data_IF_425391846693
#
_entry.id   IF_425391846693
#
_cell.length_a   1.000
_cell.length_b   1.000
_cell.length_c   1.000
_cell.angle_alpha   90.00
_cell.angle_beta   90.00
_cell.angle_gamma   90.00
#
_symmetry.space_group_name_H-M   'P 1'
#
loop_
_entity.id
_entity.type
_entity.pdbx_description
1 polymer ?
#
# COMPACT_ATOMS: atom_id res chain seq x y z
N UNK A 1 -17.88 14.45 -0.12
CA UNK A 1 -19.22 13.48 -0.86
C UNK A 1 -20.02 13.47 0.40
N UNK A 2 -21.32 13.33 0.18
CA UNK A 2 -22.18 13.24 1.39
C UNK A 2 -22.40 11.64 1.76
N UNK A 3 -21.36 11.04 2.15
CA UNK A 3 -20.56 9.76 3.08
C UNK A 3 -19.89 9.83 4.36
N UNK A 4 -20.38 9.64 5.09
CA UNK A 4 -19.65 9.53 6.41
C UNK A 4 -18.34 8.97 6.52
N UNK A 5 -17.56 9.29 7.67
CA UNK A 5 -16.31 8.79 7.69
C UNK A 5 -15.94 7.45 8.09
N UNK A 6 -15.40 6.90 7.53
CA UNK A 6 -14.65 5.15 8.26
C UNK A 6 -15.81 4.48 7.87
N UNK A 7 -16.95 4.32 7.37
CA UNK A 7 -18.13 3.42 6.80
C UNK A 7 -17.88 2.49 5.12
N UNK A 8 -17.00 2.80 4.48
CA UNK A 8 -17.00 2.11 3.44
C UNK A 8 -15.92 0.78 3.56
N UNK A 9 -15.70 -0.63 2.96
CA UNK A 9 -14.45 -1.40 3.34
C UNK A 9 -13.84 -1.42 1.58
N UNK A 10 -14.29 -0.98 0.82
CA UNK A 10 -13.88 -0.66 -0.66
C UNK A 10 -14.09 0.41 -1.61
N UNK A 11 -13.22 0.91 -2.00
CA UNK A 11 -13.46 1.78 -2.87
C UNK A 11 -12.78 1.65 -4.30
N UNK A 12 -13.69 1.67 -4.99
CA UNK A 12 -13.15 1.26 -6.74
C UNK A 12 -14.14 2.55 -7.74
N UNK A 13 -12.75 2.98 -8.30
CA UNK A 13 -13.13 4.05 -9.47
C UNK A 13 -12.50 3.53 -10.95
N UNK A 14 -13.17 3.78 -11.81
CA UNK A 14 -12.65 3.68 -13.01
C UNK A 14 -13.12 4.88 -14.19
N UNK A 15 -11.98 5.09 -14.44
CA UNK A 15 -10.96 6.50 -15.38
C UNK A 15 -12.37 8.01 -15.61
N UNK A 16 -12.28 8.19 -14.37
CA UNK A 16 -13.32 9.48 -13.71
C UNK A 16 -11.93 10.44 -12.99
N UNK A 17 -11.23 10.18 -12.32
CA UNK A 17 -10.40 11.00 -11.09
C UNK A 17 -9.76 11.76 -12.25
N UNK A 18 -9.08 11.49 -13.23
CA UNK A 18 -8.50 12.83 -14.21
C UNK A 18 -9.52 13.63 -14.60
N UNK A 19 -10.60 13.27 -14.07
CA UNK A 19 -12.14 14.50 -14.79
C UNK A 19 -12.11 15.13 -13.42
N UNK A 20 -11.68 14.99 -12.33
CA UNK A 20 -11.56 16.02 -11.19
C UNK A 20 -10.82 17.49 -11.37
N UNK A 21 -11.31 18.59 -10.96
CA UNK A 21 -10.34 19.55 -10.98
C UNK A 21 -9.25 19.69 -9.75
N UNK A 22 -9.88 18.60 -8.67
CA UNK A 22 -9.43 19.08 -7.49
C UNK A 22 -8.81 17.10 -7.07
N UNK A 23 -8.26 16.74 -7.64
CA UNK A 23 -7.19 15.44 -7.84
C UNK A 23 -6.69 15.29 -5.79
N UNK A 24 -6.36 15.89 -5.50
CA UNK A 24 -5.96 15.93 -3.83
C UNK A 24 -7.45 15.97 -2.72
N UNK A 25 -8.13 16.89 -3.10
CA UNK A 25 -9.63 16.14 -2.54
C UNK A 25 -10.18 15.42 -3.05
N UNK A 26 -10.08 14.59 -4.03
CA UNK A 26 -10.50 13.19 -4.32
C UNK A 26 -9.99 12.10 -3.42
N UNK A 27 -8.32 11.89 -3.61
CA UNK A 27 -7.77 10.97 -2.75
C UNK A 27 -8.20 11.39 -1.34
N UNK A 28 -8.19 12.38 -0.55
CA UNK A 28 -8.42 12.78 0.68
C UNK A 28 -9.52 12.36 1.16
N UNK A 29 -10.23 12.52 0.20
CA UNK A 29 -11.91 11.61 0.55
C UNK A 29 -12.10 10.73 0.33
N UNK A 30 -11.76 9.90 -0.49
CA UNK A 30 -11.33 8.49 -0.46
C UNK A 30 -10.70 8.06 0.88
N UNK A 31 -9.90 8.23 1.73
CA UNK A 31 -9.17 7.85 2.71
C UNK A 31 -9.78 7.88 3.77
N UNK A 32 -10.79 9.34 3.70
CA UNK A 32 -11.42 9.96 4.55
C UNK A 32 -12.62 8.68 4.77
N UNK A 33 -13.40 8.44 3.62
CA UNK A 33 -14.65 7.45 3.61
C UNK A 33 -14.68 6.06 4.54
N UNK A 34 -13.29 5.91 4.04
CA UNK A 34 -12.96 3.86 3.98
C UNK A 34 -12.60 3.61 5.15
N UNK A 35 -12.79 2.86 5.53
CA UNK A 35 -12.41 2.21 7.43
C UNK A 35 -11.11 2.05 7.42
N UNK A 36 -10.72 2.19 8.76
CA UNK A 36 -9.17 1.42 8.51
C UNK A 36 -9.08 0.24 8.75
N UNK A 37 -7.87 -0.65 7.73
CA UNK A 37 -7.85 -1.65 6.69
C UNK A 37 -8.51 -1.34 5.65
N UNK A 38 -9.23 -0.58 5.79
CA UNK A 38 -10.30 -0.56 4.25
C UNK A 38 -9.49 -0.32 3.00
N UNK A 39 -9.74 -0.33 1.64
CA UNK A 39 -8.74 -0.77 0.19
C UNK A 39 -9.58 -0.12 -0.68
N UNK A 40 -8.58 0.29 -1.97
CA UNK A 40 -8.67 1.08 -3.10
C UNK A 40 -8.44 0.52 -3.82
N UNK A 41 -9.17 -0.09 -5.14
CA UNK A 41 -9.03 -0.90 -6.23
C UNK A 41 -8.98 0.44 -7.59
N UNK A 42 -8.53 1.00 -7.88
CA UNK A 42 -8.59 2.15 -8.90
C UNK A 42 -8.06 2.04 -9.93
N UNK A 43 -8.88 2.37 -11.15
CA UNK A 43 -7.94 1.90 -12.92
C UNK A 43 -8.55 3.67 -13.29
N UNK A 44 -7.36 4.06 -13.63
CA UNK A 44 -7.03 5.34 -14.52
C UNK A 44 -6.37 5.46 -16.02
N UNK A 45 -6.61 6.38 -16.40
CA UNK A 45 -5.24 6.56 -17.29
C UNK A 45 -3.99 7.89 -17.06
N UNK A 46 -3.17 6.60 -17.14
CA UNK A 46 -1.61 7.81 -17.07
C UNK A 46 -0.51 7.83 -18.04
N UNK A 47 -0.08 9.22 -17.97
CA UNK A 47 0.74 9.66 -19.23
C UNK A 47 2.26 8.95 -18.46
N UNK A 48 2.73 8.24 -19.61
CA UNK A 48 4.89 8.80 -18.94
C UNK A 48 5.13 9.92 -18.63
N UNK A 49 4.58 10.92 -18.95
CA UNK A 49 5.29 12.48 -18.95
C UNK A 49 4.36 13.18 -18.72
N UNK A 50 4.19 14.39 -17.96
CA UNK A 50 3.83 15.43 -17.77
C UNK A 50 3.22 15.65 -19.28
N UNK A 51 1.57 15.67 -19.06
CA UNK A 51 1.14 16.28 -20.28
C UNK A 51 1.20 17.86 -20.84
N UNK A 52 1.65 17.98 -22.14
CA UNK A 52 2.00 19.03 -22.28
C UNK A 52 0.97 20.03 -22.32
N UNK A 53 1.24 21.64 -21.84
CA UNK A 53 0.48 22.64 -21.59
C UNK A 53 -1.06 22.72 -22.78
N UNK A 54 -0.62 22.58 -24.22
CA UNK A 54 -1.03 22.35 -25.31
C UNK A 54 -2.54 21.23 -24.97
N UNK A 55 -1.83 20.20 -24.53
CA UNK A 55 -3.00 18.72 -24.74
C UNK A 55 -3.76 18.98 -23.66
N UNK A 56 -3.65 20.02 -22.59
CA UNK A 56 -3.98 20.62 -21.18
C UNK A 56 -5.27 21.02 -21.62
N UNK A 57 -5.42 21.85 -22.51
CA UNK A 57 -6.21 22.92 -23.19
C UNK A 57 -7.45 22.37 -23.91
N UNK A 58 -6.90 21.10 -24.43
CA UNK A 58 -8.04 19.98 -25.94
C UNK A 58 -9.25 20.00 -25.01
N UNK A 59 -10.97 20.37 -25.11
CA UNK A 59 -11.42 19.82 -24.40
C UNK A 59 -12.51 18.58 -24.87
N UNK A 60 -11.92 17.69 -26.24
CA UNK A 60 -11.90 16.71 -26.43
C UNK A 60 -11.09 15.59 -25.59
N UNK A 61 -9.77 15.85 -25.44
CA UNK A 61 -8.77 14.84 -24.89
C UNK A 61 -9.12 15.08 -23.24
N UNK A 62 -9.70 15.92 -22.87
CA UNK A 62 -10.09 15.99 -21.50
C UNK A 62 -11.36 15.21 -21.11
N UNK A 63 -12.06 15.14 -22.03
CA UNK A 63 -13.39 13.94 -22.33
C UNK A 63 -12.67 12.66 -22.51
N UNK A 64 -11.68 12.24 -22.92
CA UNK A 64 -10.72 11.32 -23.15
C UNK A 64 -9.88 10.63 -22.06
N UNK A 65 -10.09 11.72 -20.79
CA UNK A 65 -9.31 11.35 -19.46
C UNK A 65 -7.60 11.62 -19.63
N UNK A 66 -6.87 12.38 -20.58
CA UNK A 66 -5.57 12.79 -21.33
C UNK A 66 -5.79 13.93 -20.81
N UNK A 67 -6.14 14.83 -20.83
CA UNK A 67 -5.44 16.48 -20.48
C UNK A 67 -5.30 16.26 -19.05
N UNK A 68 -6.17 15.66 -18.18
CA UNK A 68 -6.42 16.05 -16.98
C UNK A 68 -5.60 14.46 -16.11
N UNK A 69 -4.73 13.85 -16.93
CA UNK A 69 -3.61 12.41 -16.91
C UNK A 69 -2.56 12.83 -15.77
N UNK A 70 -2.64 12.01 -14.95
CA UNK A 70 -1.21 12.34 -13.66
C UNK A 70 -0.37 11.10 -14.78
N UNK A 71 0.73 11.12 -14.00
CA UNK A 71 1.51 10.79 -14.40
C UNK A 71 1.78 9.26 -13.36
N UNK A 72 2.56 8.47 -13.62
CA UNK A 72 2.25 7.14 -12.57
C UNK A 72 2.78 7.44 -11.25
N UNK A 73 3.91 8.44 -11.30
CA UNK A 73 4.81 8.90 -10.08
C UNK A 73 3.59 9.81 -9.57
N UNK A 74 3.29 10.67 -9.90
CA UNK A 74 2.49 12.10 -9.30
C UNK A 74 1.07 10.58 -9.03
N UNK A 75 0.19 9.93 -9.50
CA UNK A 75 -0.49 9.43 -8.92
C UNK A 75 -0.31 8.61 -7.82
N UNK A 76 0.79 7.43 -7.90
CA UNK A 76 1.64 7.15 -6.28
C UNK A 76 1.67 7.99 -5.13
N UNK A 77 2.50 9.36 -5.62
CA UNK A 77 2.99 10.24 -4.80
C UNK A 77 1.37 10.51 -3.94
N UNK A 78 0.25 11.02 -4.63
CA UNK A 78 -0.85 11.34 -4.20
C UNK A 78 -1.39 10.28 -3.00
N UNK A 79 -1.47 9.16 -3.41
CA UNK A 79 -2.18 7.71 -2.56
C UNK A 79 -1.20 7.93 -1.55
N UNK A 80 0.20 8.05 -1.48
CA UNK A 80 0.95 8.09 -0.34
C UNK A 80 0.64 9.17 0.49
N UNK A 81 0.40 10.23 -0.11
CA UNK A 81 0.37 11.84 0.65
C UNK A 81 -1.05 11.65 1.34
N UNK A 82 -2.14 11.08 0.44
CA UNK A 82 -3.19 10.95 1.48
C UNK A 82 -3.02 9.74 2.47
N UNK A 83 -2.18 9.13 2.76
CA UNK A 83 -2.26 8.46 3.86
C UNK A 83 -2.26 6.75 3.05
N UNK A 84 -2.27 6.22 2.14
CA UNK A 84 -2.31 4.88 1.95
C UNK A 84 -0.75 4.39 1.88
N UNK A 85 -1.03 2.81 2.41
CA UNK A 85 -0.46 1.88 2.18
C UNK A 85 -0.08 0.88 1.42
N UNK A 86 0.58 0.25 1.12
CA UNK A 86 0.45 -1.32 0.28
C UNK A 86 -0.11 -0.88 -0.69
N UNK A 87 1.23 0.06 -1.30
CA UNK A 87 0.42 0.79 -2.82
C UNK A 87 1.42 -0.72 -4.02
N UNK A 88 0.23 -0.92 -4.74
CA UNK A 88 0.92 -2.17 -5.88
C UNK A 88 -0.07 -1.66 -6.92
N UNK A 89 0.47 -1.64 -8.10
CA UNK A 89 0.21 -1.72 -9.60
C UNK A 89 -0.19 -3.34 -10.09
N UNK A 90 -1.77 -3.20 -10.41
CA UNK A 90 -2.24 -4.84 -10.74
C UNK A 90 -1.99 -4.88 -11.92
N UNK A 91 -2.53 -3.99 -12.72
CA UNK A 91 -2.12 -3.93 -14.21
C UNK A 91 -1.44 -3.06 -14.73
N UNK A 92 -0.76 -3.01 -15.90
CA UNK A 92 -0.38 -1.62 -16.83
C UNK A 92 -0.50 -2.11 -18.08
N UNK A 93 -0.84 -1.32 -19.07
CA UNK A 93 -1.44 -1.56 -20.22
C UNK A 93 -1.86 -0.58 -21.07
N UNK A 94 -0.44 -0.53 -22.10
CA UNK A 94 -0.63 0.25 -23.43
C UNK A 94 -1.95 1.03 -23.65
N UNK A 95 -2.42 2.16 -23.69
CA UNK A 95 -3.75 2.59 -24.56
C UNK A 95 -3.53 3.17 -25.57
N UNK A 96 -2.82 4.52 -25.68
CA UNK A 96 -2.70 4.85 -27.00
C UNK A 96 -0.95 5.64 -26.79
N UNK A 97 -0.66 6.59 -28.23
CA UNK A 97 -0.29 7.50 -28.33
C UNK A 97 -0.79 8.93 -28.94
N UNK A 98 -0.32 10.13 -28.04
CA UNK A 98 -1.01 11.35 -28.69
C UNK A 98 0.29 11.97 -28.96
N UNK A 99 0.45 12.68 -29.80
CA UNK A 99 1.73 13.40 -30.46
C UNK A 99 2.60 12.93 -29.51
N UNK A 100 3.65 11.75 -29.87
CA UNK A 100 4.32 10.97 -29.28
C UNK A 100 4.45 10.73 -27.86
N UNK A 101 3.19 11.43 -26.84
CA UNK A 101 3.39 10.85 -25.56
C UNK A 101 2.37 9.80 -25.37
N UNK A 102 3.01 8.86 -24.35
CA UNK A 102 2.63 7.71 -24.50
C UNK A 102 1.63 7.34 -23.45
N UNK A 103 0.20 6.84 -23.29
CA UNK A 103 -0.31 6.71 -22.05
C UNK A 103 -1.04 5.23 -21.84
N UNK A 104 -0.99 4.89 -20.48
CA UNK A 104 -1.41 3.66 -20.11
C UNK A 104 -2.70 3.56 -19.08
N UNK A 105 -3.41 2.95 -19.49
CA UNK A 105 -4.16 2.09 -18.77
C UNK A 105 -3.48 1.66 -17.26
N UNK A 106 -3.72 1.94 -15.93
CA UNK A 106 -3.48 1.27 -14.77
C UNK A 106 -3.81 1.13 -13.78
N UNK A 107 -4.05 -0.30 -13.41
CA UNK A 107 -5.01 -0.26 -12.14
C UNK A 107 -4.30 -0.33 -11.10
N UNK A 108 -4.56 0.28 -9.99
CA UNK A 108 -3.91 0.25 -8.41
C UNK A 108 -4.40 0.20 -7.74
N UNK A 109 -3.91 -0.73 -6.22
CA UNK A 109 -4.48 -1.28 -5.52
C UNK A 109 -3.94 -0.29 -3.77
N UNK A 110 -4.38 0.36 -3.20
CA UNK A 110 -3.56 0.35 -2.11
C UNK A 110 -4.87 0.19 -0.66
N UNK A 111 -4.25 0.54 0.60
CA UNK A 111 -5.09 0.37 1.99
C UNK A 111 -4.79 1.56 3.22
N UNK A 112 -5.87 1.94 3.87
CA UNK A 112 -5.98 2.69 4.61
C UNK A 112 -5.23 2.05 5.91
N UNK A 113 -4.67 2.89 6.55
CA UNK A 113 -4.14 2.69 7.52
C UNK A 113 -4.27 4.28 8.62
N UNK A 114 -4.99 3.86 10.14
CA UNK A 114 -5.30 5.00 10.73
C UNK A 114 -4.30 5.01 12.02
N UNK A 115 -3.52 5.50 12.20
CA UNK A 115 -1.97 6.11 12.96
C UNK A 115 -3.18 6.44 14.09
N UNK A 116 -3.03 5.58 15.22
CA UNK A 116 -2.72 6.03 16.52
C UNK A 116 -1.76 6.98 17.30
N UNK A 117 -2.58 7.73 18.06
CA UNK A 117 -1.40 8.51 18.92
C UNK A 117 -1.07 7.88 19.83
N UNK A 118 0.37 8.05 19.77
CA UNK A 118 1.88 7.68 20.39
C UNK A 118 2.21 5.89 19.40
N UNK A 119 2.72 6.10 18.49
CA UNK A 119 3.53 5.18 18.31
C UNK A 119 5.04 4.32 19.08
N UNK A 120 4.83 3.39 19.83
CA UNK A 120 5.42 2.97 20.99
C UNK A 120 6.65 1.88 20.55
N UNK A 121 7.73 1.67 21.16
CA UNK A 121 8.55 0.79 20.58
C UNK A 121 8.53 -0.05 22.28
N UNK A 122 7.65 -1.01 22.22
CA UNK A 122 7.17 -1.82 23.32
C UNK A 122 8.17 -3.14 23.21
N UNK A 123 8.87 -3.06 21.91
CA UNK A 123 9.78 -4.56 22.26
C UNK A 123 9.67 -5.55 21.09
N UNK A 124 8.80 -4.93 19.84
CA UNK A 124 8.57 -6.22 18.78
C UNK A 124 9.30 -6.44 17.89
N UNK A 125 9.26 -7.04 17.07
CA UNK A 125 10.93 -6.94 16.24
C UNK A 125 9.39 -7.99 15.07
N UNK A 126 9.58 -7.27 13.62
CA UNK A 126 9.20 -7.95 12.13
C UNK A 126 10.16 -8.66 12.12
N UNK A 127 9.86 -9.39 11.34
CA UNK A 127 11.03 -10.69 10.51
C UNK A 127 10.27 -10.66 9.09
N UNK A 128 10.93 -10.05 8.50
CA UNK A 128 10.29 -10.69 6.75
C UNK A 128 10.88 -11.92 6.27
N UNK A 129 9.91 -12.54 5.48
CA UNK A 129 10.28 -13.78 5.19
C UNK A 129 10.98 -13.95 3.64
N UNK A 130 10.45 -12.77 2.87
CA UNK A 130 11.17 -12.75 1.76
C UNK A 130 9.81 -12.77 0.76
N UNK A 131 9.64 -12.79 -0.84
CA UNK A 131 11.06 -13.47 -1.39
C UNK A 131 12.05 -12.78 -1.42
N UNK A 132 12.06 -11.34 -1.44
CA UNK A 132 13.33 -10.77 -1.90
C UNK A 132 14.23 -10.73 -0.64
N UNK A 133 15.95 -10.20 -1.12
CA UNK A 133 16.50 -10.22 -0.15
C UNK A 133 16.48 -9.31 1.48
N UNK A 134 16.05 -8.11 1.00
CA UNK A 134 15.36 -6.89 1.75
C UNK A 134 14.04 -6.40 0.95
N UNK A 135 13.27 -5.43 2.04
CA UNK A 135 12.50 -5.12 0.77
C UNK A 135 12.29 -3.45 2.07
N UNK A 136 11.81 -2.55 1.76
CA UNK A 136 11.47 -0.87 2.33
C UNK A 136 10.20 -0.80 2.20
N UNK A 137 9.78 -0.35 3.29
CA UNK A 137 7.87 0.15 3.28
C UNK A 137 8.43 1.35 2.98
N UNK A 138 7.14 2.15 2.59
CA UNK A 138 6.79 3.31 2.44
C UNK A 138 7.42 4.44 3.49
N UNK A 139 7.44 4.12 4.36
CA UNK A 139 7.90 5.14 5.72
C UNK A 139 9.28 4.71 5.68
N UNK A 140 10.57 4.65 4.88
CA UNK A 140 11.36 3.99 5.28
C UNK A 140 12.51 3.04 5.61
N UNK A 141 11.37 2.24 6.72
CA UNK A 141 12.30 1.34 7.43
C UNK A 141 12.71 -0.07 6.60
N UNK A 142 13.77 -0.80 6.35
CA UNK A 142 14.05 -1.61 5.78
C UNK A 142 13.99 -2.81 6.51
N UNK A 143 13.66 -3.80 6.34
CA UNK A 143 13.52 -4.85 6.40
C UNK A 143 14.24 -6.39 5.73
N UNK A 144 15.56 -6.94 6.61
CA UNK A 144 16.23 -7.79 5.71
C UNK A 144 15.83 -9.00 5.73
N UNK A 145 15.74 -10.30 5.01
CA UNK A 145 14.88 -11.11 5.07
C UNK A 145 15.63 -11.74 6.35
N UNK A 146 14.72 -12.71 7.23
CA UNK A 146 15.29 -13.09 8.01
C UNK A 146 15.95 -12.72 9.10
N UNK A 147 15.68 -11.31 8.57
CA UNK A 147 16.73 -10.54 10.20
C UNK A 147 15.65 -9.93 11.08
N UNK A 148 15.18 -10.27 12.38
CA UNK A 148 14.15 -9.37 13.23
C UNK A 148 14.61 -7.81 13.13
N UNK A 149 14.20 -7.24 12.64
CA UNK A 149 13.87 -5.79 12.77
C UNK A 149 12.99 -4.86 14.22
N UNK A 150 13.64 -4.28 14.79
CA UNK A 150 13.04 -3.46 15.87
C UNK A 150 11.30 -2.48 15.41
N UNK A 151 10.29 -2.55 15.22
CA UNK A 151 9.49 -2.22 14.80
C UNK A 151 8.14 -1.29 16.04
N UNK A 152 7.94 -0.24 15.67
CA UNK A 152 6.79 0.40 16.88
C UNK A 152 5.67 -0.19 16.56
N UNK A 153 4.56 0.06 17.55
CA UNK A 153 2.88 -0.57 17.15
C UNK A 153 2.28 -0.84 16.37
N UNK A 154 1.95 0.80 15.78
CA UNK A 154 1.71 1.17 14.26
C UNK A 154 2.30 0.56 13.05
N UNK A 155 3.26 0.12 13.58
CA UNK A 155 4.41 -0.38 12.09
C UNK A 155 4.00 -2.01 12.28
N UNK A 156 3.82 -2.48 13.40
CA UNK A 156 3.71 -3.95 13.62
C UNK A 156 1.91 -4.16 13.49
N UNK A 157 1.04 -3.62 13.39
CA UNK A 157 0.01 -3.40 13.26
C UNK A 157 -0.28 -3.60 11.68
N UNK A 158 0.24 -2.86 10.70
CA UNK A 158 0.00 -2.46 9.07
C UNK A 158 0.60 -4.00 8.88
N UNK A 159 2.03 -4.23 9.31
CA UNK A 159 2.63 -5.57 9.00
C UNK A 159 1.78 -6.71 9.11
N UNK A 160 0.81 -7.02 10.15
CA UNK A 160 0.01 -7.93 10.20
C UNK A 160 -1.30 -7.85 9.32
N UNK A 161 -1.57 -6.58 8.96
CA UNK A 161 -2.46 -6.44 7.54
C UNK A 161 -2.52 -6.99 6.53
N UNK A 162 -3.14 -7.23 5.59
CA UNK A 162 -3.05 -6.91 4.22
C UNK A 162 -2.82 -5.41 3.49
N UNK A 163 -2.02 -5.24 3.04
CA UNK A 163 -1.15 -6.24 1.81
C UNK A 163 0.09 -7.41 2.09
N UNK A 164 0.51 -7.15 3.73
CA UNK A 164 1.52 -7.64 4.16
C UNK A 164 1.64 -9.01 4.71
N UNK A 165 -0.05 -9.33 5.47
CA UNK A 165 0.19 -10.33 6.63
C UNK A 165 0.21 -11.55 5.51
N UNK A 166 1.25 -12.49 6.11
CA UNK A 166 1.67 -13.46 5.90
C UNK A 166 3.30 -13.24 5.19
N UNK A 167 3.56 -11.92 4.87
CA UNK A 167 5.19 -12.00 4.40
C UNK A 167 6.05 -11.45 5.62
N UNK A 168 5.56 -11.12 6.77
CA UNK A 168 6.02 -10.85 8.54
C UNK A 168 5.15 -11.72 9.13
N UNK A 169 6.73 -12.16 10.29
CA UNK A 169 6.27 -12.75 11.51
C UNK A 169 6.51 -11.51 12.89
N UNK A 170 5.31 -11.27 13.55
CA UNK A 170 5.81 -10.26 14.64
C UNK A 170 5.93 -10.94 15.86
N UNK A 171 7.02 -10.70 16.11
CA UNK A 171 7.91 -11.63 17.70
C UNK A 171 7.66 -10.34 18.97
N UNK A 172 6.82 -10.85 19.58
CA UNK A 172 7.16 -10.38 20.66
C UNK A 172 7.71 -10.48 21.92
N UNK A 173 8.53 -10.05 22.77
CA UNK A 173 9.44 -10.05 23.89
C UNK A 173 9.04 -11.21 24.85
N UNK A 174 7.58 -10.86 24.97
CA UNK A 174 6.90 -11.61 26.34
C UNK A 174 6.95 -13.29 26.06
N UNK A 175 6.68 -13.61 24.52
CA UNK A 175 6.35 -15.35 24.26
C UNK A 175 7.21 -16.22 23.90
N UNK A 176 8.63 -15.52 24.20
CA UNK A 176 10.05 -16.33 24.56
C UNK A 176 10.57 -16.41 25.67
N UNK A 177 9.61 -17.19 26.43
CA UNK A 177 9.89 -18.21 28.29
C UNK A 177 9.07 -19.33 27.99
N UNK A 178 8.27 -19.95 26.59
CA UNK A 178 8.28 -21.48 26.79
C UNK A 178 9.85 -21.57 26.88
N UNK A 179 10.30 -22.04 28.05
CA UNK A 179 11.40 -23.32 28.15
C UNK A 179 11.06 -24.75 27.78
N UNK A 180 11.25 -25.23 26.70
CA UNK A 180 11.56 -26.33 25.88
C UNK A 180 12.83 -26.78 26.68
N UNK A 181 12.18 -27.23 28.28
CA UNK A 181 13.52 -27.90 28.91
C UNK A 181 13.60 -29.49 28.41
N UNK A 182 14.81 -29.56 27.34
CA UNK A 182 15.16 -30.67 26.96
C UNK A 182 16.12 -30.91 27.75
N UNK A 183 15.54 -31.66 29.11
CA UNK A 183 16.20 -32.41 29.75
C UNK A 183 15.94 -33.86 28.98
N UNK A 184 17.50 -34.52 28.85
CA UNK A 184 17.21 -36.07 28.53
C UNK A 184 16.60 -36.89 29.89
N UNK A 185 15.42 -37.07 29.70
CA UNK A 185 15.34 -38.32 30.61
C UNK A 185 15.60 -39.63 29.73
N UNK A 186 16.86 -40.05 30.53
CA UNK A 186 17.29 -41.13 30.38
C UNK A 186 16.43 -42.40 30.78
N UNK A 187 15.60 -42.81 29.69
CA UNK A 187 14.95 -44.03 29.22
C UNK A 187 15.01 -44.40 27.78
N UNK A 188 14.58 -45.68 27.91
CA UNK A 188 14.75 -46.08 26.31
C UNK A 188 14.07 -45.18 24.98
N UNK A 189 14.16 -45.28 23.61
CA UNK A 189 14.11 -45.96 22.89
C UNK A 189 12.60 -45.31 21.99
N UNK A 190 12.51 -43.53 21.66
CA UNK A 190 11.54 -43.50 20.44
C UNK A 190 12.48 -42.27 19.76
N UNK A 191 13.08 -42.95 18.33
CA UNK A 191 13.39 -42.36 17.71
C UNK A 191 11.95 -41.18 17.06
N UNK A 192 12.10 -39.46 16.93
CA UNK A 192 11.24 -39.12 16.34
C UNK A 192 11.50 -38.71 14.91
N UNK A 193 10.15 -39.20 14.37
CA UNK A 193 10.08 -38.84 12.67
C UNK A 193 10.14 -37.09 12.77
#
# INVERSE_FOLDING_TARGET
>A
IPVDDSTVDLITSNCVINLSPDKKAVFNEMWRVLKDHGRIVISDIVSQVETPPHLKLNKQLWGECISGSLTEEEFMAYLEQAGFYGLQTLSKVFWKEVEGYSYYSVTLRGYKFEKKDGCEYIGQKAVYHGPYKAITDEEGHLFPRNEPVEVCTDTAAKLSNPPYAGQFTILNDEESTSSYDCSPSAEEGVSCC
#
